data_IF_575460258322
#
_entry.id   IF_575460258322
#
_cell.length_a   1.000
_cell.length_b   1.000
_cell.length_c   1.000
_cell.angle_alpha   90.00
_cell.angle_beta   90.00
_cell.angle_gamma   90.00
#
_symmetry.space_group_name_H-M   'P 1'
#
loop_
_entity.id
_entity.type
_entity.pdbx_description
1 polymer ?
#
# COMPACT_ATOMS: atom_id res chain seq x y z
N UNK A 1 -25.54 -23.55 2.65
CA UNK A 1 -25.22 -22.50 3.14
C UNK A 1 -24.00 -21.87 2.92
N UNK A 2 -23.86 -21.22 1.57
CA UNK A 2 -22.46 -20.70 0.92
C UNK A 2 -22.07 -19.37 2.30
N UNK A 3 -20.91 -19.55 3.11
CA UNK A 3 -20.55 -18.29 4.09
C UNK A 3 -20.15 -17.05 3.13
N UNK A 4 -20.41 -16.31 3.12
CA UNK A 4 -20.91 -14.80 2.24
C UNK A 4 -19.26 -14.21 2.77
N UNK A 5 -18.40 -14.65 2.31
CA UNK A 5 -16.53 -14.18 2.58
C UNK A 5 -16.96 -12.45 2.70
N UNK A 6 -16.26 -12.11 3.63
CA UNK A 6 -16.46 -10.58 3.24
C UNK A 6 -15.44 -10.48 2.46
N UNK A 7 -15.30 -8.96 1.27
CA UNK A 7 -14.90 -8.67 0.11
C UNK A 7 -13.71 -7.98 1.08
N UNK A 8 -12.41 -8.16 -0.14
CA UNK A 8 -11.10 -7.93 0.44
C UNK A 8 -10.41 -7.38 -0.52
N UNK A 9 -9.50 -6.29 -0.09
CA UNK A 9 -8.99 -5.05 -1.20
C UNK A 9 -7.43 -5.62 -1.33
N UNK A 10 -6.51 -6.37 -2.47
CA UNK A 10 -5.43 -6.13 -2.51
C UNK A 10 -5.19 -5.18 -3.15
N UNK A 11 -4.00 -4.00 -2.57
CA UNK A 11 -3.20 -2.86 -3.03
C UNK A 11 -1.82 -3.46 -3.92
N UNK A 12 -1.61 -3.72 -4.78
CA UNK A 12 -0.19 -3.68 -5.27
C UNK A 12 0.67 -2.56 -5.85
N UNK A 13 1.38 -2.50 -5.23
CA UNK A 13 2.48 -1.49 -5.16
C UNK A 13 3.53 -1.42 -5.06
N UNK A 14 4.68 -0.84 -6.11
CA UNK A 14 6.21 -0.78 -6.08
C UNK A 14 6.68 0.17 -4.97
N UNK A 15 7.75 -0.51 -4.26
CA UNK A 15 8.31 0.16 -3.73
C UNK A 15 8.63 1.81 -4.03
N UNK A 16 8.50 2.98 -3.50
CA UNK A 16 8.56 4.20 -3.36
C UNK A 16 10.34 4.85 -3.24
N UNK A 17 10.88 4.05 -4.24
CA UNK A 17 12.46 4.17 -4.34
C UNK A 17 12.57 5.01 -5.65
N UNK A 18 13.32 6.42 -5.25
CA UNK A 18 13.53 6.82 -6.84
C UNK A 18 14.32 6.70 -7.95
N UNK A 19 14.04 6.84 -8.73
CA UNK A 19 14.48 6.47 -10.31
C UNK A 19 13.56 4.62 -10.39
N UNK A 20 13.00 4.23 -9.56
CA UNK A 20 12.40 2.95 -9.58
C UNK A 20 11.14 2.68 -9.93
N UNK A 21 10.15 4.12 -9.54
CA UNK A 21 9.06 4.10 -9.71
C UNK A 21 8.29 5.48 -10.79
N UNK A 22 6.85 5.26 -11.38
CA UNK A 22 6.93 6.15 -12.22
C UNK A 22 7.98 6.60 -13.59
N UNK A 23 8.70 5.80 -13.63
CA UNK A 23 9.76 6.65 -14.48
C UNK A 23 9.31 7.38 -15.87
N UNK A 24 8.29 6.97 -16.43
CA UNK A 24 7.59 8.05 -17.68
C UNK A 24 7.30 9.34 -17.07
N UNK A 25 7.27 9.84 -15.62
CA UNK A 25 7.37 10.79 -15.01
C UNK A 25 8.29 11.77 -14.37
N UNK A 26 9.23 10.97 -14.65
CA UNK A 26 10.76 11.67 -14.34
C UNK A 26 11.18 13.01 -15.32
N UNK A 27 10.45 13.08 -16.38
CA UNK A 27 11.23 14.30 -17.05
C UNK A 27 10.42 15.58 -16.76
N UNK A 28 9.21 15.21 -15.98
CA UNK A 28 8.14 16.40 -15.92
C UNK A 28 8.57 16.45 -13.78
N UNK A 29 8.82 15.77 -13.22
CA UNK A 29 8.70 15.77 -11.46
C UNK A 29 10.40 15.33 -11.26
N UNK A 30 11.14 14.60 -11.67
CA UNK A 30 12.22 14.41 -11.68
C UNK A 30 11.89 12.63 -10.56
N UNK A 31 13.12 12.04 -9.88
CA UNK A 31 12.70 10.42 -9.71
C UNK A 31 12.56 10.51 -7.84
N UNK A 32 12.98 11.82 -7.14
CA UNK A 32 12.65 12.14 -5.50
C UNK A 32 10.96 12.52 -5.89
N UNK A 33 10.26 13.29 -6.78
CA UNK A 33 9.12 13.35 -6.60
C UNK A 33 8.46 12.46 -6.81
N UNK A 34 8.33 11.43 -8.17
CA UNK A 34 8.22 10.50 -8.67
C UNK A 34 8.27 9.49 -7.46
N UNK A 35 9.04 9.44 -6.55
CA UNK A 35 9.23 8.52 -5.19
C UNK A 35 8.02 8.96 -4.36
N UNK A 36 8.12 10.36 -3.77
CA UNK A 36 7.29 10.78 -3.31
C UNK A 36 5.72 10.88 -3.79
N UNK A 37 5.25 10.87 -4.72
CA UNK A 37 4.27 10.75 -5.30
C UNK A 37 3.49 9.11 -5.09
N UNK A 38 4.42 8.31 -5.65
CA UNK A 38 4.12 6.93 -5.20
C UNK A 38 3.70 6.51 -3.59
N UNK A 39 4.39 6.98 -2.93
CA UNK A 39 4.10 6.95 -1.36
C UNK A 39 2.90 7.44 -1.19
N UNK A 40 2.67 8.82 -1.62
CA UNK A 40 1.09 9.21 -1.80
C UNK A 40 0.23 8.51 -1.86
N UNK A 41 0.27 7.97 -3.26
CA UNK A 41 -0.70 7.31 -3.50
C UNK A 41 -0.41 5.49 -2.85
N UNK A 42 -0.25 5.27 -2.35
CA UNK A 42 -0.47 4.01 -1.33
C UNK A 42 -0.90 4.43 -0.08
N UNK A 43 -0.54 5.72 0.59
CA UNK A 43 -1.52 6.22 2.25
C UNK A 43 -2.38 6.70 1.60
N UNK A 44 -2.89 6.93 0.12
CA UNK A 44 -4.05 7.69 0.12
C UNK A 44 -5.16 6.05 -0.47
N UNK A 45 -4.95 5.29 -1.40
CA UNK A 45 -5.46 4.13 -1.35
C UNK A 45 -6.01 3.30 0.07
N UNK A 46 -4.87 3.46 0.80
CA UNK A 46 -4.88 2.41 2.16
C UNK A 46 -5.91 3.11 3.08
N UNK A 47 -6.07 4.59 3.27
CA UNK A 47 -6.84 5.38 3.72
C UNK A 47 -8.07 5.08 2.93
N UNK A 48 -8.49 5.17 2.08
CA UNK A 48 -9.91 5.05 1.46
C UNK A 48 -10.46 3.97 1.57
N UNK A 49 -9.93 2.40 1.84
CA UNK A 49 -10.31 1.08 1.49
C UNK A 49 -10.42 1.15 3.16
N UNK A 50 -9.57 1.22 4.08
CA UNK A 50 -10.12 1.78 5.31
C UNK A 50 -11.57 2.08 5.74
N UNK A 51 -11.61 3.36 5.43
CA UNK A 51 -12.86 4.22 5.43
C UNK A 51 -14.04 3.50 4.82
N UNK A 52 -13.45 2.32 3.62
CA UNK A 52 -14.87 1.89 3.38
C UNK A 52 -14.60 0.78 4.04
N UNK A 53 -14.37 0.12 5.43
CA UNK A 53 -14.00 -0.98 5.85
C UNK A 53 -13.64 -2.03 5.09
N UNK A 54 -13.37 -2.12 3.98
CA UNK A 54 -12.75 -3.53 3.45
C UNK A 54 -11.53 -3.63 4.78
N UNK A 55 -11.69 -5.36 4.33
CA UNK A 55 -9.60 -5.96 4.31
C UNK A 55 -9.19 -5.42 3.47
N UNK A 56 -7.96 -5.03 4.22
CA UNK A 56 -7.42 -4.53 2.75
C UNK A 56 -5.77 -5.08 3.47
N UNK A 57 -5.13 -5.44 1.99
CA UNK A 57 -3.35 -5.98 1.69
C UNK A 57 -2.79 -4.79 1.01
N UNK A 58 -1.73 -5.11 1.37
CA UNK A 58 0.04 -4.29 0.35
C UNK A 58 0.77 -5.46 0.12
N UNK A 59 0.48 -5.32 -1.49
CA UNK A 59 1.84 -6.68 -2.07
C UNK A 59 2.72 -5.40 -2.72
N UNK A 60 3.86 -5.67 -2.45
CA UNK A 60 5.04 -4.72 -2.75
C UNK A 60 6.04 -5.88 -3.35
N UNK A 61 7.23 -4.57 -4.02
CA UNK A 61 8.23 -4.90 -4.56
C UNK A 61 9.63 -4.01 -4.63
N UNK A 62 10.78 -3.82 -4.26
CA UNK A 62 11.49 -5.37 -3.70
C UNK A 62 11.14 -5.82 -2.45
N UNK A 63 10.97 -6.85 -2.00
CA UNK A 63 10.99 -7.98 -1.09
C UNK A 63 11.79 -7.43 0.48
N UNK A 64 12.38 -6.51 0.29
CA UNK A 64 13.61 -6.08 1.34
C UNK A 64 12.98 -4.43 1.48
N UNK A 65 12.01 -4.02 0.78
CA UNK A 65 11.09 -2.70 1.39
C UNK A 65 10.22 -2.72 2.34
N UNK A 66 10.24 -3.65 3.39
CA UNK A 66 9.24 -3.66 4.36
C UNK A 66 9.25 -2.53 5.00
N UNK A 67 10.31 -1.99 5.45
CA UNK A 67 10.52 -1.00 6.10
C UNK A 67 10.06 0.20 5.77
N UNK A 68 10.50 1.03 4.57
CA UNK A 68 9.44 2.18 3.81
C UNK A 68 7.84 1.49 3.70
N UNK A 69 7.57 0.78 3.30
CA UNK A 69 5.94 0.20 3.26
C UNK A 69 5.51 -0.04 4.59
N UNK A 70 5.90 -0.21 5.62
CA UNK A 70 5.24 -0.15 6.88
C UNK A 70 5.37 1.02 7.19
N UNK A 71 5.95 1.86 6.73
CA UNK A 71 5.38 3.45 7.71
C UNK A 71 5.08 4.06 6.16
N UNK A 72 4.22 3.54 5.28
CA UNK A 72 3.01 4.16 4.82
C UNK A 72 1.69 3.49 4.94
N UNK A 73 2.02 2.73 5.48
CA UNK A 73 0.99 1.92 5.95
C UNK A 73 0.19 2.39 7.32
N UNK A 74 -1.46 3.02 7.63
CA UNK A 74 -1.60 3.57 8.74
C UNK A 74 -1.94 2.61 9.76
N UNK A 75 -0.85 2.60 11.26
CA UNK A 75 -1.40 1.31 12.28
C UNK A 75 -2.38 0.74 12.68
N UNK A 76 -2.81 -0.36 12.74
CA UNK A 76 -4.19 -0.63 13.20
C UNK A 76 -4.99 0.36 14.37
N UNK A 77 -6.02 0.71 13.88
CA UNK A 77 -6.89 1.37 15.27
C UNK A 77 -6.99 0.70 16.12
N UNK A 78 -6.57 0.81 17.50
CA UNK A 78 -6.98 0.29 18.72
C UNK A 78 -8.55 0.01 18.78
N UNK A 79 -9.08 -1.04 19.05
CA UNK A 79 -10.64 -1.49 19.64
C UNK A 79 -10.89 -1.91 17.87
N UNK A 80 -10.38 -2.13 16.62
CA UNK A 80 -10.56 -2.71 15.67
C UNK A 80 -10.19 -4.06 15.29
N UNK A 81 -11.07 -5.29 15.71
CA UNK A 81 -10.59 -6.65 15.55
C UNK A 81 -10.02 -7.52 13.92
N UNK A 82 -10.76 -6.34 13.16
CA UNK A 82 -11.03 -6.37 11.88
C UNK A 82 -9.95 -5.94 10.50
N UNK A 83 -8.99 -5.39 11.13
CA UNK A 83 -8.16 -4.90 9.62
C UNK A 83 -6.78 -4.29 10.55
N UNK A 84 -5.68 -5.49 10.04
CA UNK A 84 -4.77 -5.30 8.95
C UNK A 84 -4.93 -4.89 7.72
N UNK A 85 -4.24 -3.63 7.37
CA UNK A 85 -3.17 -3.92 5.93
C UNK A 85 -2.64 -4.67 6.00
N UNK A 86 -2.30 -6.25 5.85
CA UNK A 86 -1.59 -6.97 5.84
C UNK A 86 0.08 -6.67 5.20
N UNK A 87 1.03 -6.64 5.37
CA UNK A 87 1.60 -6.92 4.43
C UNK A 87 2.36 -8.22 3.70
N UNK A 88 2.09 -8.48 2.54
CA UNK A 88 2.19 -10.04 1.62
C UNK A 88 3.23 -9.45 0.92
N UNK A 89 4.58 -10.05 1.52
CA UNK A 89 5.70 -10.12 0.75
C UNK A 89 5.70 -12.05 0.05
N UNK A 90 5.87 -11.81 -1.20
CA UNK A 90 5.37 -13.68 -1.93
C UNK A 90 6.24 -14.08 -1.22
N UNK A 91 6.07 -15.36 -0.64
CA UNK A 91 7.12 -16.72 -0.38
C UNK A 91 6.08 -17.50 -0.96
#
# INVERSE_FOLDING_TARGET
MSRARKPAVLVMAKAPLPGKVKTRLHPLLGPERCARLQSRLIQYTTAVTRAARLRTYVAYDPTDAYGVIKELVPPRAPGCCLSPVAIWAGG
#
